data_IF_854579310325
#
_entry.id   IF_854579310325
#
_cell.length_a   1.000
_cell.length_b   1.000
_cell.length_c   1.000
_cell.angle_alpha   90.00
_cell.angle_beta   90.00
_cell.angle_gamma   90.00
#
_symmetry.space_group_name_H-M   'P 1'
#
loop_
_entity.id
_entity.type
_entity.pdbx_description
1 polymer ?
#
# COMPACT_ATOMS: atom_id res chain seq x y z
N UNK A 1 -0.92 -19.19 -1.87
CA UNK A 1 -0.69 -18.17 -0.32
C UNK A 1 0.71 -18.79 0.32
N UNK A 2 0.97 -20.28 0.39
CA UNK A 2 1.81 -20.88 1.18
C UNK A 2 3.38 -20.82 0.48
N UNK A 3 3.47 -20.31 -0.66
CA UNK A 3 4.23 -20.43 -1.09
C UNK A 3 5.30 -18.72 -1.35
N UNK A 4 3.87 -17.57 -1.66
CA UNK A 4 4.13 -16.82 -1.10
C UNK A 4 4.81 -16.38 0.01
N UNK A 5 4.77 -16.62 1.33
CA UNK A 5 5.38 -16.46 2.43
C UNK A 5 6.63 -17.21 2.56
N UNK A 6 6.55 -18.36 1.82
CA UNK A 6 7.98 -19.36 1.41
C UNK A 6 9.15 -18.45 0.81
N UNK A 7 8.59 -17.34 -0.01
CA UNK A 7 9.56 -16.37 -0.73
C UNK A 7 9.91 -15.10 -0.08
N UNK A 8 9.09 -14.94 1.31
CA UNK A 8 9.88 -13.26 2.11
C UNK A 8 11.08 -14.01 2.83
N UNK A 9 11.68 -13.55 2.62
CA UNK A 9 13.53 -13.54 2.77
C UNK A 9 13.21 -13.49 4.46
N UNK A 10 13.98 -13.60 5.14
CA UNK A 10 14.25 -14.28 6.37
C UNK A 10 14.16 -13.04 7.07
N UNK A 11 14.23 -11.54 6.73
CA UNK A 11 13.83 -10.70 7.65
C UNK A 11 12.57 -9.84 7.16
N UNK A 12 11.45 -10.96 8.20
CA UNK A 12 9.98 -10.36 8.06
C UNK A 12 9.91 -9.57 9.41
N UNK A 13 9.88 -7.80 9.71
CA UNK A 13 9.60 -7.15 10.81
C UNK A 13 8.35 -6.98 10.82
N UNK A 14 7.03 -7.56 10.03
CA UNK A 14 6.09 -7.64 10.47
C UNK A 14 4.68 -7.93 8.96
N UNK A 15 3.80 -9.24 9.60
CA UNK A 15 3.09 -9.61 8.84
C UNK A 15 1.50 -9.36 9.20
N UNK A 16 1.09 -8.79 8.32
CA UNK A 16 -0.56 -9.15 8.70
C UNK A 16 -1.49 -9.36 7.64
N UNK A 17 -2.57 -10.71 8.10
CA UNK A 17 -3.78 -10.99 7.15
C UNK A 17 -5.19 -10.08 7.76
N UNK A 18 -5.83 -9.94 7.17
CA UNK A 18 -6.98 -9.91 7.98
C UNK A 18 -7.76 -8.58 7.16
N UNK A 19 -8.80 -8.11 7.79
CA UNK A 19 -9.41 -7.16 7.62
C UNK A 19 -8.66 -5.69 7.20
N UNK A 20 -8.63 -4.50 6.92
CA UNK A 20 -8.45 -3.37 6.80
C UNK A 20 -9.27 -2.49 7.19
N UNK A 21 -10.24 -2.43 8.56
CA UNK A 21 -10.62 -1.75 9.15
C UNK A 21 -9.86 -0.22 9.64
N UNK A 22 -10.58 0.70 10.07
CA UNK A 22 -9.86 1.85 10.82
C UNK A 22 -9.90 1.42 11.72
N UNK A 23 -9.98 0.98 12.88
CA UNK A 23 -9.66 0.30 14.07
C UNK A 23 -8.00 -0.41 14.08
N UNK A 24 -8.50 -1.21 13.06
CA UNK A 24 -7.10 -2.33 12.35
C UNK A 24 -5.57 -1.66 12.09
N UNK A 25 -6.11 -0.44 11.44
CA UNK A 25 -5.21 0.46 10.46
C UNK A 25 -4.55 1.40 11.38
N UNK A 26 -5.57 1.98 12.13
CA UNK A 26 -4.76 2.27 13.70
C UNK A 26 -3.79 1.51 14.59
N UNK A 27 -4.43 0.81 14.72
CA UNK A 27 -3.44 -0.12 15.88
C UNK A 27 -2.03 -0.76 15.01
N UNK A 28 -2.21 -1.32 13.92
CA UNK A 28 -0.92 -1.31 12.84
C UNK A 28 0.23 0.30 12.80
N UNK A 29 -0.72 0.85 12.81
CA UNK A 29 0.14 2.21 12.62
C UNK A 29 1.09 2.74 14.06
N UNK A 30 0.26 2.43 15.09
CA UNK A 30 1.28 2.19 16.22
C UNK A 30 2.25 1.57 16.39
N UNK A 31 1.72 0.03 16.12
CA UNK A 31 3.42 -0.65 15.99
C UNK A 31 4.70 -0.18 14.73
N UNK A 32 4.02 -0.07 14.38
CA UNK A 32 5.33 0.89 12.92
C UNK A 32 6.08 1.71 13.34
N UNK A 33 5.21 2.55 13.94
CA UNK A 33 5.93 3.44 14.56
C UNK A 33 6.55 3.63 15.97
N UNK A 34 6.15 2.68 16.88
CA UNK A 34 6.98 2.74 18.38
C UNK A 34 7.51 1.17 18.34
N UNK A 35 7.46 0.09 17.32
CA UNK A 35 7.32 -1.27 17.82
C UNK A 35 8.92 -2.22 17.39
N UNK A 36 8.85 -1.46 15.78
CA UNK A 36 10.17 -1.50 14.70
C UNK A 36 11.40 -1.35 14.86
N UNK A 37 12.57 -2.29 15.27
CA UNK A 37 14.03 -1.64 15.42
C UNK A 37 14.58 -0.87 14.30
N UNK A 38 13.96 0.07 13.88
CA UNK A 38 14.51 0.94 12.76
C UNK A 38 15.19 2.70 13.07
N UNK A 39 15.22 3.38 12.62
CA UNK A 39 15.35 4.75 12.57
C UNK A 39 14.16 5.33 12.65
N UNK A 40 14.13 6.34 13.61
CA UNK A 40 12.63 7.18 13.12
C UNK A 40 12.00 7.83 12.27
N UNK A 41 12.63 8.39 11.41
CA UNK A 41 12.51 8.84 10.75
C UNK A 41 11.71 8.03 9.45
N UNK A 42 12.74 6.48 9.56
CA UNK A 42 12.21 5.29 8.29
C UNK A 42 10.84 5.20 9.12
N UNK A 43 10.82 4.74 10.46
CA UNK A 43 9.40 4.75 11.27
C UNK A 43 8.20 5.39 10.40
N UNK A 44 8.49 6.59 10.64
CA UNK A 44 7.31 8.11 10.41
C UNK A 44 7.75 7.70 8.44
N UNK A 45 8.42 7.58 7.85
CA UNK A 45 8.31 6.84 6.72
C UNK A 45 6.92 5.46 6.64
N UNK A 46 7.41 4.85 7.23
CA UNK A 46 6.96 3.32 6.59
C UNK A 46 5.34 3.36 7.21
N UNK A 47 5.38 4.31 8.26
CA UNK A 47 3.86 4.67 8.76
C UNK A 47 2.86 5.16 7.80
N UNK A 48 3.66 7.10 7.13
CA UNK A 48 3.25 7.40 6.27
C UNK A 48 2.37 6.34 5.13
N UNK A 49 3.48 5.55 4.72
CA UNK A 49 2.95 4.66 3.36
C UNK A 49 2.25 3.78 3.54
N UNK A 50 2.23 3.04 4.92
CA UNK A 50 1.30 2.17 5.48
C UNK A 50 0.03 2.87 5.25
N UNK A 51 -0.68 3.64 6.05
CA UNK A 51 -1.85 4.22 6.26
C UNK A 51 -2.00 4.57 4.19
N UNK A 52 -1.55 4.83 3.62
CA UNK A 52 -2.03 5.44 1.81
C UNK A 52 -2.47 3.50 1.36
N UNK A 53 -1.66 2.38 1.34
CA UNK A 53 -1.56 1.64 1.16
C UNK A 53 -2.79 0.81 1.81
N UNK A 54 -3.09 0.79 2.71
CA UNK A 54 -4.07 0.16 3.87
C UNK A 54 -5.29 1.02 3.34
N UNK A 55 -5.30 2.33 3.19
CA UNK A 55 -6.64 2.78 2.79
C UNK A 55 -6.82 1.89 1.30
N UNK A 56 -5.72 1.77 0.25
CA UNK A 56 -5.88 0.99 -1.26
C UNK A 56 -6.81 -0.18 -0.52
N UNK A 57 -6.13 -0.89 -0.49
CA UNK A 57 -6.77 -2.74 0.20
C UNK A 57 -8.11 -2.11 1.19
N UNK A 58 -8.77 -1.31 1.78
CA UNK A 58 -9.84 -1.58 2.43
C UNK A 58 -10.86 -0.75 1.13
N UNK A 59 -10.39 0.01 0.96
CA UNK A 59 -11.08 0.72 -0.80
C UNK A 59 -11.81 -0.02 -1.72
N UNK A 60 -10.63 -1.35 -2.05
CA UNK A 60 -10.80 -1.81 -3.64
C UNK A 60 -10.38 -3.27 -3.58
N UNK A 61 -10.54 -3.59 -2.47
CA UNK A 61 -10.19 -5.39 -2.39
C UNK A 61 -11.47 -6.13 -2.53
N UNK A 62 -11.41 -6.25 -3.78
CA UNK A 62 -13.03 -7.92 -4.05
C UNK A 62 -13.08 -8.84 -3.15
N UNK A 63 -12.40 -9.25 -2.29
CA UNK A 63 -12.20 -9.94 -1.06
C UNK A 63 -12.90 -8.80 0.10
N UNK A 64 -14.29 -9.14 0.37
CA UNK A 64 -14.82 -8.17 1.58
C UNK A 64 -15.97 -8.65 2.49
N UNK A 65 -15.61 -8.08 3.99
CA UNK A 65 -16.75 -8.85 4.80
C UNK A 65 -17.30 -7.51 5.69
N UNK A 66 -18.66 -7.83 5.94
CA UNK A 66 -19.31 -7.05 6.52
C UNK A 66 -18.92 -6.78 8.01
N UNK A 67 -18.17 -5.95 8.58
CA UNK A 67 -17.72 -5.86 9.96
C UNK A 67 -19.22 -5.00 10.84
N UNK A 68 -19.49 -6.39 12.32
CA UNK A 68 -20.70 -5.91 12.94
C UNK A 68 -20.72 -4.52 13.60
N UNK A 69 -19.16 -4.34 14.25
CA UNK A 69 -18.18 -3.43 15.15
C UNK A 69 -18.55 -1.93 14.44
N UNK A 70 -18.81 -1.78 13.10
CA UNK A 70 -18.93 -0.52 12.21
C UNK A 70 -20.70 -0.36 10.99
N UNK A 71 -20.66 -1.25 11.49
CA UNK A 71 -21.95 -2.31 9.97
C UNK A 71 -21.37 -1.39 8.70
N UNK A 72 -19.79 -1.63 8.52
CA UNK A 72 -19.28 -1.46 7.36
C UNK A 72 -18.84 -2.95 6.38
N UNK A 73 -19.12 -2.63 5.18
CA UNK A 73 -18.00 -3.33 4.58
C UNK A 73 -16.63 -3.28 4.51
N UNK A 74 -15.70 -3.94 4.74
CA UNK A 74 -14.41 -3.86 4.90
C UNK A 74 -13.41 -4.71 3.94
N UNK A 75 -12.33 -4.06 3.34
CA UNK A 75 -11.44 -4.85 2.45
C UNK A 75 -10.67 -5.80 3.10
N UNK A 76 -10.09 -7.14 3.19
CA UNK A 76 -9.26 -8.19 3.20
C UNK A 76 -8.12 -8.12 2.57
N UNK A 77 -6.73 -8.60 3.14
CA UNK A 77 -5.92 -8.62 2.20
C UNK A 77 -4.86 -8.70 3.20
N UNK A 78 -3.22 -8.51 2.89
CA UNK A 78 -2.32 -9.05 3.30
C UNK A 78 -1.34 -7.63 3.47
N UNK A 79 -0.55 -7.41 4.65
CA UNK A 79 0.59 -6.44 4.69
C UNK A 79 1.54 -6.96 5.25
N UNK A 80 2.24 -6.84 4.52
CA UNK A 80 4.17 -7.21 5.50
C UNK A 80 5.00 -5.96 4.85
N UNK A 81 6.39 -6.08 5.80
CA UNK A 81 7.66 -5.37 6.27
C UNK A 81 8.27 -5.99 5.58
N UNK A 82 9.08 -6.23 4.83
CA UNK A 82 10.89 -6.91 5.06
C UNK A 82 12.03 -6.28 4.83
N UNK A 83 13.01 -6.40 6.11
CA UNK A 83 14.31 -5.61 6.16
C UNK A 83 15.19 -6.27 5.16
N UNK A 84 15.94 -4.92 4.50
CA UNK A 84 17.39 -5.52 3.87
C UNK A 84 18.14 -4.48 4.78
N UNK A 85 19.94 -4.67 3.68
CA UNK A 85 21.01 -4.30 4.51
C UNK A 85 20.61 -2.54 4.50
N UNK A 86 20.36 -1.97 2.76
CA UNK A 86 20.15 -0.77 2.49
C UNK A 86 18.99 -0.64 1.91
N UNK A 87 17.83 -1.17 2.75
CA UNK A 87 16.29 -0.70 1.81
C UNK A 87 15.27 -1.58 2.98
N UNK A 88 13.95 -0.69 3.00
CA UNK A 88 12.91 -1.62 3.72
C UNK A 88 11.65 -1.69 2.52
N UNK A 89 10.92 -2.47 2.47
CA UNK A 89 10.34 -2.79 1.42
C UNK A 89 8.46 -3.22 2.60
N UNK A 90 7.86 -2.50 1.70
CA UNK A 90 6.24 -2.20 2.38
C UNK A 90 5.23 -2.94 1.74
N UNK A 91 4.67 -4.06 1.69
CA UNK A 91 3.74 -4.95 0.46
C UNK A 91 2.59 -4.71 1.09
N UNK A 92 1.77 -4.71 0.02
CA UNK A 92 0.20 -5.16 0.18
C UNK A 92 -0.02 -6.02 -0.99
N UNK A 93 -1.42 -6.82 -0.39
CA UNK A 93 -1.92 -7.98 -1.51
C UNK A 93 -3.17 -8.13 -0.77
N UNK A 94 -4.44 -7.36 -2.16
CA UNK A 94 -5.24 -7.66 -2.44
C UNK A 94 -5.98 -8.46 -3.55
N UNK A 95 -7.08 -9.09 -3.62
CA UNK A 95 -8.07 -9.37 -4.50
C UNK A 95 -8.60 -8.20 -5.59
N UNK A 96 -8.38 -8.56 -6.80
CA UNK A 96 -9.15 -7.53 -7.61
C UNK A 96 -9.63 -8.43 -8.78
N UNK A 97 -10.39 -7.95 -9.35
CA UNK A 97 -10.67 -8.45 -10.59
C UNK A 97 -9.79 -7.55 -11.72
N UNK A 98 -10.24 -7.89 -13.45
CA UNK A 98 -9.48 -7.55 -14.16
C UNK A 98 -9.66 -6.11 -14.28
N UNK A 99 -10.61 -5.74 -14.58
CA UNK A 99 -10.60 -3.98 -15.04
C UNK A 99 -10.37 -3.33 -13.82
N UNK A 100 -10.54 -3.55 -12.27
CA UNK A 100 -9.38 -2.96 -11.31
C UNK A 100 -7.43 -2.96 -11.73
N UNK A 101 -7.37 -4.42 -11.73
CA UNK A 101 -6.05 -4.71 -12.10
C UNK A 101 -5.57 -3.73 -13.45
N UNK A 102 -5.93 -3.56 -14.23
CA UNK A 102 -5.71 -2.76 -15.67
C UNK A 102 -5.45 -0.87 -15.39
N UNK A 103 -7.20 -0.71 -14.83
CA UNK A 103 -6.94 0.23 -14.06
C UNK A 103 -5.93 1.21 -13.64
N UNK A 104 -5.10 -0.14 -12.15
CA UNK A 104 -4.20 -0.02 -11.61
C UNK A 104 -3.31 -0.05 -12.01
N UNK A 105 -3.06 -0.48 -13.10
CA UNK A 105 -1.49 -0.89 -14.14
C UNK A 105 -1.42 0.45 -14.54
N UNK A 106 -2.32 0.75 -15.31
CA UNK A 106 -1.96 2.28 -16.07
C UNK A 106 -1.42 3.38 -15.23
N UNK A 107 -2.49 3.30 -13.95
CA UNK A 107 -2.05 4.38 -12.88
C UNK A 107 -0.60 3.86 -12.31
N UNK A 108 0.27 2.83 -12.06
CA UNK A 108 1.28 2.69 -11.80
C UNK A 108 2.37 3.11 -12.58
N UNK A 109 2.10 2.77 -13.41
CA UNK A 109 2.87 3.15 -15.38
C UNK A 109 3.05 4.76 -15.67
N UNK A 110 1.79 5.75 -15.21
CA UNK A 110 1.91 7.21 -15.27
C UNK A 110 2.48 7.42 -14.29
N UNK A 111 2.06 6.94 -12.89
CA UNK A 111 3.21 7.88 -11.86
C UNK A 111 4.04 7.04 -11.81
N UNK A 112 4.84 5.95 -12.18
CA UNK A 112 6.71 6.11 -12.04
C UNK A 112 7.05 6.39 -13.64
N UNK A 113 6.02 7.42 -15.05
CA UNK A 113 7.24 7.98 -15.97
C UNK A 113 7.01 9.15 -14.99
N UNK A 114 6.78 9.71 -13.98
CA UNK A 114 6.77 11.05 -13.83
C UNK A 114 7.98 11.65 -12.76
N UNK A 115 8.88 12.54 -13.01
CA UNK A 115 9.47 13.16 -11.97
C UNK A 115 8.90 13.57 -10.71
N UNK A 116 9.72 14.00 -9.88
CA UNK A 116 9.39 14.43 -8.44
C UNK A 116 7.83 16.18 -8.77
N UNK A 117 8.31 16.66 -9.66
CA UNK A 117 7.51 18.09 -9.96
C UNK A 117 6.10 17.67 -10.78
N UNK A 118 6.36 16.70 -11.46
CA UNK A 118 4.78 16.22 -12.47
C UNK A 118 4.51 15.39 -11.02
N UNK A 119 4.87 14.18 -10.24
CA UNK A 119 4.31 13.95 -9.15
C UNK A 119 3.60 15.00 -8.00
N UNK A 120 3.86 15.61 -8.00
CA UNK A 120 3.59 17.21 -7.30
C UNK A 120 2.16 17.36 -8.08
N UNK A 121 2.64 17.85 -9.01
CA UNK A 121 1.22 18.64 -10.67
C UNK A 121 0.00 17.43 -9.97
N UNK A 122 0.79 15.90 -10.49
CA UNK A 122 -0.22 15.50 -10.38
C UNK A 122 -1.32 14.74 -9.06
N UNK A 123 -0.34 14.69 -7.59
CA UNK A 123 -1.22 14.96 -6.91
C UNK A 123 -2.15 16.40 -6.52
N UNK A 124 -1.90 17.80 -6.67
CA UNK A 124 -2.24 18.72 -7.04
C UNK A 124 -3.74 18.45 -7.76
N UNK A 125 -3.83 18.32 -8.99
CA UNK A 125 -5.01 18.07 -9.92
C UNK A 125 -5.85 17.17 -9.59
N UNK A 126 -5.24 15.69 -8.41
CA UNK A 126 -6.38 15.26 -7.97
C UNK A 126 -6.66 15.36 -6.66
N UNK A 127 -6.41 16.73 -6.23
CA UNK A 127 -7.22 17.01 -4.93
C UNK A 127 -8.21 18.42 -5.49
N UNK A 128 -7.74 18.86 -6.37
CA UNK A 128 -8.99 19.84 -7.79
C UNK A 128 -10.13 19.14 -7.81
N UNK A 129 -9.66 18.26 -8.71
CA UNK A 129 -10.42 17.39 -9.00
C UNK A 129 -11.73 16.19 -7.82
N UNK A 130 -11.26 16.07 -6.38
CA UNK A 130 -11.97 15.59 -5.75
C UNK A 130 -12.81 16.21 -4.99
N UNK A 131 -12.69 17.83 -4.63
CA UNK A 131 -13.16 18.91 -4.19
C UNK A 131 -14.44 19.24 -5.72
N UNK A 132 -14.36 18.86 -6.78
CA UNK A 132 -15.35 19.19 -7.54
C UNK A 132 -16.43 17.94 -7.53
N UNK A 133 -15.91 16.92 -7.81
CA UNK A 133 -16.49 15.57 -8.27
C UNK A 133 -16.88 14.14 -7.17
N UNK A 134 -15.98 14.87 -5.89
CA UNK A 134 -16.14 13.67 -4.38
C UNK A 134 -15.59 12.27 -5.11
N UNK A 135 -15.19 11.86 -6.07
CA UNK A 135 -14.68 10.31 -6.37
C UNK A 135 -13.42 10.10 -6.27
N UNK A 136 -12.70 10.85 -6.63
CA UNK A 136 -11.25 10.86 -6.70
C UNK A 136 -10.19 10.61 -5.50
N UNK A 137 -10.92 10.41 -4.41
CA UNK A 137 -9.96 10.32 -3.28
C UNK A 137 -8.58 9.63 -3.04
N UNK A 138 -9.27 8.21 -3.27
CA UNK A 138 -8.35 6.92 -3.55
C UNK A 138 -7.11 7.36 -4.89
N UNK A 139 -7.60 8.78 -5.25
CA UNK A 139 -6.28 8.82 -6.55
C UNK A 139 -4.91 9.32 -5.70
N UNK A 140 -4.84 10.06 -5.00
CA UNK A 140 -4.32 11.03 -4.10
C UNK A 140 -2.77 9.89 -3.47
N UNK A 141 -3.31 8.58 -3.29
CA UNK A 141 -2.39 7.73 -1.71
C UNK A 141 -1.32 7.07 -2.61
N UNK A 142 -1.44 6.98 -4.03
CA UNK A 142 -0.25 5.93 -4.68
C UNK A 142 0.71 7.03 -5.04
N UNK A 143 0.32 8.46 -5.69
CA UNK A 143 0.93 9.17 -5.91
C UNK A 143 2.08 10.06 -4.67
N UNK A 144 0.86 9.67 -3.57
CA UNK A 144 2.09 10.09 -2.24
C UNK A 144 2.96 9.12 -1.67
N UNK A 145 2.95 8.16 -2.30
CA UNK A 145 3.57 6.85 -1.77
C UNK A 145 5.22 7.09 -2.75
N UNK A 146 4.50 7.22 -3.72
CA UNK A 146 5.47 7.91 -4.98
C UNK A 146 6.68 8.61 -4.54
N UNK A 147 5.85 9.63 -3.80
CA UNK A 147 6.50 11.18 -3.06
C UNK A 147 7.61 10.81 -2.20
N UNK A 148 6.94 9.71 -1.15
CA UNK A 148 7.65 9.71 0.05
C UNK A 148 9.16 8.42 -0.05
N UNK A 149 8.38 7.76 -0.94
CA UNK A 149 9.68 6.93 -1.27
C UNK A 149 10.72 6.92 -2.21
N UNK A 150 10.75 7.95 -2.94
CA UNK A 150 11.15 8.52 -4.06
C UNK A 150 12.19 7.66 -4.60
N UNK A 151 11.20 6.26 -4.86
CA UNK A 151 11.49 4.97 -5.83
C UNK A 151 9.98 4.97 -6.67
N UNK A 152 10.21 4.15 -7.75
CA UNK A 152 9.27 3.46 -8.53
C UNK A 152 8.16 2.45 -7.34
N UNK A 153 6.79 2.36 -7.36
CA UNK A 153 6.30 1.64 -7.20
C UNK A 153 5.87 0.54 -7.74
N UNK A 154 6.39 -0.63 -7.47
CA UNK A 154 6.52 -1.77 -8.40
C UNK A 154 5.04 -2.83 -8.21
N UNK A 155 4.57 -3.11 -9.18
CA UNK A 155 2.90 -3.85 -8.65
C UNK A 155 3.24 -5.14 -9.44
N UNK A 156 3.24 -6.43 -9.14
CA UNK A 156 3.42 -7.33 -9.10
C UNK A 156 1.83 -8.40 -9.35
N UNK A 157 1.33 -9.13 -9.97
CA UNK A 157 0.23 -9.77 -9.47
C UNK A 157 0.48 -11.67 -9.28
N UNK A 158 -0.21 -12.15 -8.53
CA UNK A 158 -0.46 -13.61 -7.87
C UNK A 158 -1.96 -14.31 -8.74
N UNK A 159 -1.85 -15.48 -8.71
CA UNK A 159 -3.24 -16.17 -9.07
C UNK A 159 -2.99 -17.80 -7.95
N UNK A 160 -4.20 -16.97 -7.31
CA UNK A 160 -4.62 -18.38 -6.18
C UNK A 160 -5.82 -18.65 -6.12
N UNK A 161 -6.28 -20.16 -5.50
CA UNK A 161 -7.69 -20.53 -5.72
C UNK A 161 -8.51 -19.81 -6.87
N UNK A 162 -8.37 -19.52 -8.02
CA UNK A 162 -9.14 -18.96 -8.90
C UNK A 162 -9.58 -17.07 -8.90
N UNK A 163 -8.63 -16.79 -8.15
CA UNK A 163 -9.14 -15.28 -8.19
C UNK A 163 -7.03 -14.96 -8.25
N UNK A 164 -7.40 -13.56 -8.83
CA UNK A 164 -6.23 -12.86 -8.98
C UNK A 164 -6.29 -11.99 -7.94
N UNK A 165 -5.00 -11.79 -7.44
CA UNK A 165 -4.55 -10.32 -6.82
C UNK A 165 -3.17 -9.65 -7.17
N UNK A 166 -3.49 -8.35 -6.47
CA UNK A 166 -2.40 -7.20 -6.92
C UNK A 166 -1.60 -7.23 -5.71
N UNK A 167 -0.09 -6.86 -6.01
CA UNK A 167 1.08 -6.68 -4.82
C UNK A 167 1.10 -5.49 -5.28
N UNK A 168 1.44 -4.70 -4.43
CA UNK A 168 1.66 -3.16 -4.50
C UNK A 168 3.05 -2.77 -3.56
N UNK A 169 4.14 -2.57 -3.87
CA UNK A 169 5.22 -2.62 -3.14
C UNK A 169 6.43 -1.52 -2.99
N UNK A 170 6.21 -0.93 -2.01
CA UNK A 170 7.04 0.43 -2.12
C UNK A 170 8.50 0.43 -1.39
N UNK A 171 9.33 0.72 -1.88
CA UNK A 171 10.76 0.67 -1.08
C UNK A 171 11.30 1.63 -0.59
N UNK A 172 11.52 1.81 0.58
CA UNK A 172 11.85 2.88 0.57
C UNK A 172 13.76 2.59 1.20
N UNK A 173 14.59 3.51 0.86
CA UNK A 173 16.15 3.20 1.07
C UNK A 173 16.61 3.78 2.57
N UNK A 174 17.24 3.13 3.29
CA UNK A 174 17.90 3.15 4.30
C UNK A 174 19.17 4.49 3.90
N UNK A 175 19.14 5.31 4.37
CA UNK A 175 20.33 6.48 5.03
C UNK A 175 21.34 5.52 4.76
N UNK A 176 22.55 5.80 4.23
CA UNK A 176 24.08 4.84 4.26
C UNK A 176 24.26 6.66 4.97
N UNK A 177 25.03 6.13 6.16
CA UNK A 177 26.01 7.05 6.40
C UNK A 177 27.16 7.56 5.53
#
# INVERSE_FOLDING_TARGET
MQNLFENLSDNVLFLYKGIFSYPVIVEISHHIRNDLMLDEKLREKLFAIFVELAQNVNSYSQQRTKVSIINKEVGIGVFYITEHKNYVKITTLNQVDNEQLQRLQDRVHKINLLDRKGLRNLKMSFRDEAIQDHANSGNVGLVEVALKTANPILLDTIHFQNAQYALITAQINKKTD
#
